data_IF_241424046485
#
_entry.id   IF_241424046485
#
_cell.length_a   1.000
_cell.length_b   1.000
_cell.length_c   1.000
_cell.angle_alpha   90.00
_cell.angle_beta   90.00
_cell.angle_gamma   90.00
#
_symmetry.space_group_name_H-M   'P 1'
#
loop_
_entity.id
_entity.type
_entity.pdbx_description
1 polymer ?
#
# COMPACT_ATOMS: atom_id res chain seq x y z
N UNK A 1 30.04 53.34 -27.59
CA UNK A 1 29.04 52.57 -27.84
C UNK A 1 28.54 51.52 -28.19
N UNK A 2 30.62 50.72 -28.22
CA UNK A 2 29.99 49.66 -28.65
C UNK A 2 30.20 48.31 -27.01
N UNK A 3 30.12 48.87 -26.01
CA UNK A 3 30.56 47.36 -24.87
C UNK A 3 29.28 47.58 -24.17
N UNK A 4 28.02 47.95 -24.65
CA UNK A 4 26.54 47.52 -23.88
C UNK A 4 26.31 46.18 -24.95
N UNK A 5 26.82 46.28 -26.19
CA UNK A 5 25.70 44.54 -26.58
C UNK A 5 26.78 43.38 -26.48
N UNK A 6 27.86 43.32 -25.91
CA UNK A 6 28.85 42.13 -24.83
C UNK A 6 28.53 41.87 -23.50
N UNK A 7 27.76 43.13 -23.22
CA UNK A 7 27.11 42.89 -21.74
C UNK A 7 25.72 41.79 -22.09
N UNK A 8 24.95 42.73 -22.37
CA UNK A 8 23.77 41.91 -22.85
C UNK A 8 23.92 40.21 -22.99
N UNK A 9 25.10 40.14 -24.04
CA UNK A 9 25.24 39.10 -24.67
C UNK A 9 25.43 37.73 -23.54
N UNK A 10 26.30 38.33 -22.38
CA UNK A 10 27.14 37.61 -21.91
C UNK A 10 25.75 37.75 -20.24
N UNK A 11 25.34 38.24 -19.92
CA UNK A 11 24.11 38.33 -19.37
C UNK A 11 22.66 37.42 -19.82
N UNK A 12 22.63 37.16 -20.82
CA UNK A 12 21.80 35.86 -21.37
C UNK A 12 22.17 35.00 -21.56
N UNK A 13 23.73 34.39 -22.27
CA UNK A 13 24.60 33.38 -22.30
C UNK A 13 24.44 32.52 -20.34
N UNK A 14 24.70 33.61 -19.74
CA UNK A 14 24.82 33.39 -18.20
C UNK A 14 23.56 32.67 -17.30
N UNK A 15 22.65 33.52 -17.80
CA UNK A 15 21.19 33.31 -17.48
C UNK A 15 20.64 31.94 -18.23
N UNK A 16 20.83 31.77 -19.42
CA UNK A 16 20.31 30.47 -19.79
C UNK A 16 21.09 28.89 -19.32
N UNK A 17 22.73 29.57 -19.08
CA UNK A 17 23.29 28.53 -18.20
C UNK A 17 22.66 28.23 -17.14
N UNK A 18 22.47 29.17 -16.07
CA UNK A 18 21.73 29.06 -15.07
C UNK A 18 20.41 28.05 -15.15
N UNK A 19 19.48 28.65 -15.97
CA UNK A 19 18.27 28.17 -16.01
C UNK A 19 18.49 26.35 -16.54
N UNK A 20 19.47 26.16 -17.47
CA UNK A 20 20.06 24.71 -17.77
C UNK A 20 20.20 23.62 -17.08
N UNK A 21 21.07 24.40 -16.04
CA UNK A 21 21.57 23.87 -14.94
C UNK A 21 20.51 23.65 -13.92
N UNK A 22 19.51 24.70 -13.55
CA UNK A 22 18.42 24.37 -12.45
C UNK A 22 17.30 23.33 -13.29
N UNK A 23 17.37 23.58 -14.78
CA UNK A 23 16.64 22.79 -15.08
C UNK A 23 17.00 21.25 -15.22
N UNK A 24 18.31 21.04 -15.42
CA UNK A 24 18.83 19.40 -15.10
C UNK A 24 18.74 18.58 -13.29
N UNK A 25 19.26 20.06 -12.75
CA UNK A 25 18.52 19.42 -11.09
C UNK A 25 17.55 19.25 -10.94
N UNK A 26 16.37 19.62 -11.35
CA UNK A 26 15.09 19.28 -11.24
C UNK A 26 14.36 18.25 -11.65
N UNK A 27 14.92 17.82 -12.87
CA UNK A 27 14.75 16.77 -13.62
C UNK A 27 15.49 15.54 -13.16
N UNK A 28 17.07 15.07 -12.43
CA UNK A 28 17.67 14.44 -11.80
C UNK A 28 16.75 14.15 -10.05
N UNK A 29 16.25 15.33 -9.97
CA UNK A 29 15.93 15.06 -8.09
C UNK A 29 14.58 14.23 -8.35
N UNK A 30 13.76 14.50 -9.56
CA UNK A 30 12.71 14.12 -9.84
C UNK A 30 12.65 11.96 -10.24
N UNK A 31 14.37 11.83 -10.79
CA UNK A 31 14.10 10.91 -10.90
C UNK A 31 14.41 9.50 -10.29
N UNK A 32 15.02 10.04 -9.09
CA UNK A 32 15.66 9.62 -7.81
C UNK A 32 14.51 9.07 -6.69
N UNK A 33 13.81 7.88 -6.29
CA UNK A 33 13.04 8.05 -5.08
C UNK A 33 13.63 6.92 -4.76
N UNK A 34 13.10 6.75 -3.31
CA UNK A 34 13.84 6.14 -1.87
C UNK A 34 12.79 4.85 -1.88
N UNK A 35 12.91 3.65 -1.59
CA UNK A 35 11.96 2.81 -0.51
C UNK A 35 12.37 2.89 0.55
N UNK A 36 11.14 2.43 1.70
CA UNK A 36 11.75 2.73 3.14
C UNK A 36 11.69 1.29 3.08
N UNK A 37 12.58 1.13 4.76
CA UNK A 37 12.47 -0.20 4.77
C UNK A 37 11.09 -1.57 4.98
N UNK A 38 9.98 -0.61 4.97
CA UNK A 38 9.18 -1.51 5.35
C UNK A 38 7.84 -0.93 3.96
N UNK A 39 8.57 0.14 3.33
CA UNK A 39 8.19 -0.09 1.74
C UNK A 39 8.19 -1.17 0.25
N UNK A 40 7.42 -1.33 -0.32
CA UNK A 40 7.85 -2.03 -1.39
C UNK A 40 7.59 -0.56 -2.65
N UNK A 41 8.35 -0.24 -3.88
CA UNK A 41 8.04 0.49 -5.14
C UNK A 41 7.53 -0.56 -5.86
N UNK A 42 6.67 -0.17 -6.20
CA UNK A 42 5.90 -1.41 -7.58
C UNK A 42 5.67 -0.15 -8.88
N UNK A 43 6.78 -0.33 -9.79
CA UNK A 43 7.11 0.13 -11.03
C UNK A 43 6.12 -0.33 -11.78
N UNK A 44 5.66 0.39 -12.76
CA UNK A 44 5.13 -0.68 -14.02
C UNK A 44 5.60 0.89 -15.53
N UNK A 45 5.60 0.05 -16.48
CA UNK A 45 5.34 0.55 -17.99
C UNK A 45 5.87 0.10 -18.54
N UNK A 46 6.67 0.50 -19.50
CA UNK A 46 7.39 -0.35 -20.64
C UNK A 46 8.34 -1.11 -20.26
N UNK A 47 9.11 -0.94 -19.66
CA UNK A 47 10.09 -1.59 -19.19
C UNK A 47 9.45 -3.34 -18.49
N UNK A 48 8.35 -3.34 -18.20
CA UNK A 48 7.83 -4.20 -17.50
C UNK A 48 7.34 -4.27 -16.15
N UNK A 49 7.07 -5.06 -14.72
CA UNK A 49 6.78 -4.80 -13.78
C UNK A 49 7.93 -5.17 -13.39
N UNK A 50 8.63 -4.07 -12.25
CA UNK A 50 9.53 -4.62 -11.35
C UNK A 50 9.26 -3.86 -9.99
N UNK A 51 9.71 -4.79 -9.01
CA UNK A 51 9.25 -4.34 -7.58
C UNK A 51 10.66 -4.41 -6.59
N UNK A 52 11.03 -2.77 -5.98
CA UNK A 52 12.09 -2.43 -5.26
C UNK A 52 11.58 -2.52 -3.63
N UNK A 53 12.23 -3.08 -2.95
CA UNK A 53 12.29 -2.97 -1.49
C UNK A 53 13.49 -2.72 -0.91
N UNK A 54 13.22 -1.36 0.07
CA UNK A 54 14.13 -1.36 1.29
C UNK A 54 15.41 -0.47 0.45
N UNK A 55 15.34 -0.40 -1.10
CA UNK A 55 16.42 0.27 -2.02
C UNK A 55 16.02 1.49 -2.55
N UNK A 56 16.86 2.45 -3.10
CA UNK A 56 16.72 3.63 -3.81
C UNK A 56 17.11 2.91 -5.16
N UNK A 57 15.58 3.29 -6.15
CA UNK A 57 15.58 3.11 -7.48
C UNK A 57 15.48 4.50 -8.24
N UNK A 58 16.25 4.65 -9.88
CA UNK A 58 16.06 5.39 -10.63
C UNK A 58 15.15 5.01 -11.54
N UNK A 59 13.83 5.92 -11.47
CA UNK A 59 12.64 6.09 -11.93
C UNK A 59 11.68 6.86 -13.15
N UNK A 60 11.87 6.42 -14.44
CA UNK A 60 11.42 7.80 -15.27
C UNK A 60 10.52 7.79 -15.20
N UNK A 61 10.05 8.73 -14.62
CA UNK A 61 8.21 9.57 -14.71
C UNK A 61 7.68 9.64 -16.43
N UNK A 62 8.96 9.96 -17.21
CA UNK A 62 8.09 9.85 -18.68
C UNK A 62 7.63 8.91 -18.74
N UNK A 63 7.99 7.51 -19.25
CA UNK A 63 7.91 6.75 -19.30
C UNK A 63 7.70 5.13 -18.62
N UNK A 64 7.83 5.04 -17.05
CA UNK A 64 7.48 4.82 -15.78
C UNK A 64 6.53 5.20 -15.28
N UNK A 65 5.46 4.04 -14.43
CA UNK A 65 4.70 5.17 -13.65
C UNK A 65 5.14 3.88 -11.62
N UNK A 66 5.19 4.72 -11.09
CA UNK A 66 5.57 3.83 -9.61
C UNK A 66 4.66 3.88 -8.54
N UNK A 67 3.68 2.94 -7.79
CA UNK A 67 3.20 3.23 -6.46
C UNK A 67 4.76 3.03 -5.59
N UNK A 68 3.61 2.93 -4.02
CA UNK A 68 4.04 2.37 -3.00
C UNK A 68 2.96 1.97 -2.51
N UNK A 69 3.79 0.59 -1.66
CA UNK A 69 2.79 -0.40 -1.15
C UNK A 69 3.30 -0.44 0.27
N UNK A 70 3.13 -0.23 0.89
CA UNK A 70 3.01 -0.71 2.42
C UNK A 70 3.46 -1.85 2.79
N UNK A 71 4.13 -2.02 3.57
CA UNK A 71 4.74 -3.59 4.08
C UNK A 71 4.40 -3.69 5.42
N UNK A 72 4.11 -2.62 6.37
CA UNK A 72 3.58 -2.44 7.55
C UNK A 72 2.65 -3.43 7.89
N UNK A 73 2.47 -3.90 9.29
CA UNK A 73 1.40 -4.66 9.87
C UNK A 73 0.33 -3.58 10.45
N UNK A 74 -0.99 -4.10 9.69
CA UNK A 74 -1.76 -3.25 9.81
C UNK A 74 -3.00 -3.78 10.81
N UNK A 75 -3.70 -3.06 11.53
CA UNK A 75 -4.55 -3.55 12.55
C UNK A 75 -5.80 -3.11 11.92
N UNK A 76 -6.79 -3.61 12.55
CA UNK A 76 -8.29 -3.67 11.88
C UNK A 76 -9.60 -4.00 12.93
N UNK A 77 -10.32 -3.35 13.25
CA UNK A 77 -11.10 -3.45 14.17
C UNK A 77 -12.15 -4.26 13.49
N UNK A 78 -12.38 -5.26 13.48
CA UNK A 78 -13.79 -6.29 12.72
C UNK A 78 -14.97 -6.14 13.83
N UNK A 79 -15.81 -5.34 14.00
CA UNK A 79 -17.40 -5.08 14.81
C UNK A 79 -18.42 -5.30 13.13
N UNK A 80 -18.65 -6.54 13.77
CA UNK A 80 -20.14 -6.70 12.67
C UNK A 80 -20.94 -5.63 13.17
N UNK A 81 -22.05 -4.96 12.10
CA UNK A 81 -22.94 -3.99 12.52
C UNK A 81 -24.48 -5.30 13.06
N UNK A 82 -24.31 -6.45 12.62
CA UNK A 82 -25.53 -7.09 13.24
C UNK A 82 -24.84 -8.61 13.96
N UNK A 83 -25.83 -8.98 14.84
CA UNK A 83 -25.55 -10.08 15.50
C UNK A 83 -25.50 -11.12 14.97
N UNK A 84 -24.14 -12.15 15.13
CA UNK A 84 -23.98 -13.23 14.63
C UNK A 84 -24.71 -14.39 15.34
N UNK A 85 -25.06 -15.39 14.50
CA UNK A 85 -25.68 -16.45 14.88
C UNK A 85 -24.73 -18.09 14.71
N UNK A 86 -24.82 -18.24 16.37
CA UNK A 86 -23.87 -19.63 16.35
C UNK A 86 -24.68 -20.70 15.62
N UNK A 87 -23.89 -22.14 15.62
CA UNK A 87 -24.92 -23.65 15.03
C UNK A 87 -26.08 -23.34 16.18
N UNK A 88 -26.33 -23.44 17.15
CA UNK A 88 -27.58 -23.18 18.16
C UNK A 88 -28.91 -21.89 18.04
N UNK A 89 -28.21 -21.02 16.98
CA UNK A 89 -28.94 -20.32 16.55
C UNK A 89 -29.03 -19.22 17.67
N UNK A 90 -28.01 -18.80 18.90
CA UNK A 90 -28.35 -18.01 20.22
C UNK A 90 -27.09 -16.82 18.95
N UNK A 91 -27.94 -15.64 19.25
CA UNK A 91 -27.41 -14.07 18.85
C UNK A 91 -26.26 -14.03 19.79
N UNK A 92 -24.60 -13.56 19.31
CA UNK A 92 -23.87 -13.22 19.97
C UNK A 92 -23.26 -12.02 19.15
N UNK A 93 -22.51 -10.83 19.46
CA UNK A 93 -22.08 -9.93 19.35
C UNK A 93 -20.74 -10.25 19.44
N UNK A 94 -19.92 -9.99 18.63
CA UNK A 94 -18.00 -10.29 18.39
C UNK A 94 -17.40 -9.10 17.94
N UNK A 95 -16.80 -8.56 18.91
CA UNK A 95 -15.61 -7.72 18.46
C UNK A 95 -14.16 -8.75 18.10
N UNK A 96 -13.27 -8.53 17.33
CA UNK A 96 -12.61 -9.06 16.71
C UNK A 96 -11.17 -8.00 16.35
N UNK A 97 -10.07 -8.19 16.19
CA UNK A 97 -9.04 -7.16 16.51
C UNK A 97 -7.76 -7.92 15.12
N UNK A 98 -7.98 -7.83 13.44
CA UNK A 98 -7.77 -8.35 13.14
C UNK A 98 -6.00 -7.54 12.58
N UNK A 99 -5.16 -8.54 12.28
CA UNK A 99 -3.87 -8.18 11.71
C UNK A 99 -3.32 -8.44 10.70
N UNK A 100 -3.00 -7.83 9.63
CA UNK A 100 -3.06 -7.99 8.05
C UNK A 100 -1.77 -7.42 7.41
N UNK A 101 -0.77 -8.72 7.01
CA UNK A 101 0.61 -7.48 6.80
C UNK A 101 0.73 -8.31 5.12
N UNK A 102 1.18 -7.48 4.11
CA UNK A 102 1.41 -8.07 2.83
C UNK A 102 2.97 -8.93 2.91
N UNK A 103 2.98 -10.26 2.72
CA UNK A 103 4.41 -11.15 2.70
C UNK A 103 4.97 -10.62 2.30
N UNK A 104 6.44 -10.31 2.22
CA UNK A 104 7.17 -9.23 0.92
C UNK A 104 8.52 -10.59 0.34
N UNK A 105 7.42 -11.16 -0.71
CA UNK A 105 8.26 -12.09 -1.44
C UNK A 105 7.13 -11.39 -2.56
N UNK A 106 8.05 -11.48 -3.79
CA UNK A 106 7.73 -10.91 -5.00
C UNK A 106 5.95 -10.88 -5.72
N UNK A 107 5.87 -12.51 -5.43
CA UNK A 107 4.35 -12.40 -6.03
C UNK A 107 3.48 -12.40 -4.78
N UNK A 108 3.33 -12.40 -3.21
CA UNK A 108 2.65 -11.95 -2.86
C UNK A 108 2.75 -9.81 -3.03
N UNK A 109 3.31 -9.19 -3.16
CA UNK A 109 3.77 -8.04 -3.49
C UNK A 109 2.98 -7.75 -4.91
N UNK A 110 2.88 -8.55 -5.99
CA UNK A 110 2.50 -8.05 -7.06
C UNK A 110 0.32 -8.39 -7.26
N UNK A 111 0.19 -9.37 -6.46
CA UNK A 111 -1.33 -9.69 -6.25
C UNK A 111 -1.39 -8.65 -5.21
N UNK A 112 -1.61 -8.37 -4.23
CA UNK A 112 -1.59 -7.29 -3.67
C UNK A 112 -1.48 -6.02 -3.97
N UNK A 113 -0.54 -5.87 -5.07
CA UNK A 113 -0.29 -4.59 -5.69
C UNK A 113 -2.01 -4.82 -6.95
N UNK A 114 -2.05 -5.17 -7.39
CA UNK A 114 -3.16 -5.62 -8.32
C UNK A 114 -4.75 -5.31 -7.54
N UNK A 115 -5.14 -5.84 -6.39
CA UNK A 115 -6.27 -5.38 -5.51
C UNK A 115 -6.06 -4.01 -4.85
N UNK A 116 -4.73 -3.61 -4.56
CA UNK A 116 -5.17 -2.68 -3.54
C UNK A 116 -4.52 -0.86 -4.25
N UNK A 117 -3.79 -1.22 -5.22
CA UNK A 117 -2.86 0.08 -5.31
C UNK A 117 -3.67 1.34 -6.25
N UNK A 118 -4.85 0.23 -6.61
CA UNK A 118 -5.89 1.75 -7.36
C UNK A 118 -7.11 2.34 -6.41
N UNK A 119 -7.15 1.71 -5.21
CA UNK A 119 -8.48 1.81 -4.35
C UNK A 119 -7.38 2.60 -3.33
N UNK A 120 -8.51 3.93 -2.41
CA UNK A 120 -8.28 4.88 -1.39
C UNK A 120 -7.85 3.70 -0.16
N UNK A 121 -6.94 4.19 0.94
CA UNK A 121 -6.73 3.81 1.99
C UNK A 121 -8.37 3.35 2.63
N UNK A 122 -9.24 4.02 2.54
CA UNK A 122 -10.23 3.85 2.89
C UNK A 122 -11.22 2.90 2.07
N UNK A 123 -10.77 2.74 0.96
CA UNK A 123 -11.53 1.43 0.27
C UNK A 123 -11.28 0.10 0.88
N UNK A 124 -9.65 0.59 0.74
CA UNK A 124 -8.86 -0.54 1.02
C UNK A 124 -9.43 -1.56 2.42
N UNK A 125 -9.67 -0.40 3.46
CA UNK A 125 -10.31 -1.18 4.77
C UNK A 125 -11.12 -1.43 4.69
N UNK A 126 -12.24 -0.69 4.40
CA UNK A 126 -13.55 -1.43 3.87
C UNK A 126 -13.55 -2.56 3.46
N UNK A 127 -12.73 -2.50 2.54
CA UNK A 127 -12.39 -4.18 1.69
C UNK A 127 -12.16 -5.34 2.72
N UNK A 128 -11.41 -4.79 3.28
CA UNK A 128 -10.72 -6.17 4.24
C UNK A 128 -11.27 -6.26 5.17
N UNK A 129 -12.31 -5.42 6.49
CA UNK A 129 -12.76 -5.67 7.01
C UNK A 129 -14.41 -6.65 6.34
N UNK A 130 -15.18 -5.81 5.35
CA UNK A 130 -16.22 -6.69 4.79
C UNK A 130 -15.24 -8.10 4.49
N UNK A 131 -14.44 -8.41 4.11
CA UNK A 131 -13.82 -9.96 3.68
C UNK A 131 -13.85 -10.25 5.24
N UNK A 132 -13.43 -9.62 6.04
CA UNK A 132 -12.91 -10.47 7.58
C UNK A 132 -14.35 -10.63 8.10
N UNK A 133 -15.49 -10.08 8.54
CA UNK A 133 -16.59 -10.10 8.89
C UNK A 133 -17.55 -11.46 7.83
N UNK A 134 -17.14 -11.47 6.97
CA UNK A 134 -17.72 -12.47 6.22
C UNK A 134 -17.13 -13.89 6.50
N UNK A 135 -15.99 -13.59 6.90
CA UNK A 135 -15.28 -15.14 7.50
C UNK A 135 -15.34 -14.97 8.22
N UNK A 136 -15.68 -14.50 9.51
CA UNK A 136 -15.93 -14.51 11.05
C UNK A 136 -17.44 -14.97 11.09
N UNK A 137 -18.15 -14.68 10.43
CA UNK A 137 -19.72 -14.68 10.25
C UNK A 137 -19.94 -16.33 9.75
N UNK A 138 -18.86 -17.18 8.74
CA UNK A 138 -18.72 -18.07 8.45
C UNK A 138 -18.60 -19.20 9.67
N UNK A 139 -17.85 -18.99 10.36
CA UNK A 139 -16.74 -19.61 11.39
C UNK A 139 -17.86 -19.49 12.43
N UNK A 140 -18.46 -18.35 13.18
CA UNK A 140 -18.91 -18.37 14.32
C UNK A 140 -20.29 -19.33 14.09
N UNK A 141 -21.18 -19.31 12.80
CA UNK A 141 -22.34 -20.16 12.77
C UNK A 141 -21.93 -21.68 12.71
N UNK A 142 -20.40 -22.12 12.15
CA UNK A 142 -20.28 -23.49 12.58
C UNK A 142 -20.00 -24.06 14.15
N UNK A 143 -20.18 -23.05 15.03
CA UNK A 143 -19.08 -22.59 16.67
C UNK A 143 -20.74 -23.23 16.80
N UNK A 144 -20.51 -23.34 18.45
CA UNK A 144 -21.42 -23.18 19.90
C UNK A 144 -21.09 -22.15 20.51
N UNK A 145 -22.36 -21.88 21.13
CA UNK A 145 -21.68 -20.63 22.17
C UNK A 145 -20.57 -20.88 23.41
N UNK A 146 -20.60 -21.85 23.70
CA UNK A 146 -19.99 -22.74 24.79
C UNK A 146 -18.20 -22.59 24.35
N UNK A 147 -18.06 -23.37 22.90
CA UNK A 147 -16.63 -23.19 22.37
C UNK A 147 -16.49 -21.66 22.27
N UNK A 148 -17.28 -20.77 21.78
CA UNK A 148 -17.07 -19.61 21.70
C UNK A 148 -16.62 -18.58 22.75
N UNK A 149 -17.36 -19.69 24.22
CA UNK A 149 -16.84 -18.65 25.50
C UNK A 149 -15.85 -19.14 25.99
N UNK A 150 -15.38 -20.25 25.79
CA UNK A 150 -14.56 -21.35 26.76
C UNK A 150 -13.42 -21.37 26.08
N UNK A 151 -13.11 -21.19 24.28
CA UNK A 151 -11.96 -21.25 23.95
C UNK A 151 -11.84 -20.54 23.02
N UNK A 152 -11.60 -19.14 22.80
CA UNK A 152 -11.86 -17.56 21.98
C UNK A 152 -10.54 -17.94 21.28
N UNK A 153 -9.59 -18.44 21.34
CA UNK A 153 -8.02 -19.03 20.78
C UNK A 153 -8.65 -19.33 19.73
N UNK A 154 -9.45 -20.88 19.78
CA UNK A 154 -10.01 -21.50 18.49
C UNK A 154 -10.10 -20.81 17.31
N UNK A 155 -11.03 -19.56 17.73
CA UNK A 155 -12.10 -18.81 16.75
C UNK A 155 -10.94 -18.23 16.14
N UNK A 156 -10.00 -17.49 16.55
CA UNK A 156 -8.77 -17.04 15.93
C UNK A 156 -7.83 -18.19 15.41
N UNK A 157 -7.68 -19.37 15.57
CA UNK A 157 -6.62 -20.29 14.69
C UNK A 157 -7.36 -20.42 13.59
N UNK A 158 -8.65 -20.96 14.05
CA UNK A 158 -9.60 -21.14 12.34
C UNK A 158 -9.37 -19.76 11.45
N UNK A 159 -9.44 -18.56 11.87
CA UNK A 159 -9.30 -17.47 10.92
C UNK A 159 -8.24 -17.17 10.46
N UNK A 160 -6.86 -17.78 10.94
CA UNK A 160 -5.13 -17.89 10.61
C UNK A 160 -5.28 -18.60 9.00
N UNK A 161 -5.91 -20.00 9.61
CA UNK A 161 -5.96 -21.21 8.85
C UNK A 161 -6.52 -21.13 7.41
N UNK A 162 -7.60 -20.14 7.24
CA UNK A 162 -8.48 -19.26 5.83
C UNK A 162 -7.38 -18.55 5.18
#
# INVERSE_FOLDING_TARGET
>A
MASVGLSNGVLVIASLMVVATLMLLTVFARLYRKAGPHEALVVYGFRGTRIVKGRGTVIFPMIENWHELSLELMSFDVAPQQDLYTRQGVAVTVEAVAQIKVKSDPESILTAAEQFLTKSDEEREGLIRLVMEGHLRGIIGQLTVEEIVKQPEMVGDRMRAT
#
